data_IF_282174157284
#
_entry.id   IF_282174157284
#
_cell.length_a   1.000
_cell.length_b   1.000
_cell.length_c   1.000
_cell.angle_alpha   90.00
_cell.angle_beta   90.00
_cell.angle_gamma   90.00
#
_symmetry.space_group_name_H-M   'P 1'
#
loop_
_entity.id
_entity.type
_entity.pdbx_description
1 polymer ?
#
# COMPACT_ATOMS: atom_id res chain seq x y z
N UNK A 1 1.11 39.86 7.86
CA UNK A 1 0.61 38.70 8.06
C UNK A 1 0.87 37.42 8.14
N UNK A 2 1.13 36.91 9.51
CA UNK A 2 1.57 35.08 9.10
C UNK A 2 0.57 34.82 8.55
N UNK A 3 1.27 33.66 7.52
CA UNK A 3 -0.45 32.74 6.79
C UNK A 3 -0.18 31.79 7.96
N UNK A 4 -1.84 31.90 8.50
CA UNK A 4 -1.55 30.75 9.42
C UNK A 4 -2.49 29.35 9.12
N UNK A 5 -2.20 29.21 7.71
CA UNK A 5 -2.91 28.06 7.08
C UNK A 5 -1.89 26.71 7.78
N UNK A 6 -0.94 26.96 7.77
CA UNK A 6 0.13 25.78 8.49
C UNK A 6 -0.24 25.25 9.68
N UNK A 7 -0.65 26.24 10.45
CA UNK A 7 -0.91 25.49 11.80
C UNK A 7 -1.97 24.99 11.93
N UNK A 8 -3.14 24.43 11.35
CA UNK A 8 -4.06 23.67 11.01
C UNK A 8 -3.63 22.23 10.70
N UNK A 9 -2.68 22.49 9.55
CA UNK A 9 -2.37 21.11 8.70
C UNK A 9 -1.39 20.47 9.68
N UNK A 10 -0.26 21.28 10.19
CA UNK A 10 0.71 20.75 11.69
C UNK A 10 0.08 20.38 12.37
N UNK A 11 -1.37 21.01 12.90
CA UNK A 11 -1.51 20.21 14.24
C UNK A 11 -3.00 19.11 13.93
N UNK A 12 -3.08 18.93 12.73
CA UNK A 12 -3.79 17.49 11.96
C UNK A 12 -2.85 16.49 11.47
N UNK A 13 -1.77 16.62 11.17
CA UNK A 13 -0.89 15.67 11.49
C UNK A 13 0.03 15.55 11.98
N UNK A 14 1.05 16.15 12.97
CA UNK A 14 1.59 16.18 13.73
C UNK A 14 1.15 15.50 15.69
N UNK A 15 -0.21 16.19 15.57
CA UNK A 15 -1.18 15.27 16.84
C UNK A 15 -1.27 13.88 16.59
N UNK A 16 -2.07 13.65 15.50
CA UNK A 16 -1.92 11.82 15.71
C UNK A 16 -0.61 11.69 15.14
N UNK A 17 0.69 11.74 15.13
CA UNK A 17 1.33 11.07 14.82
C UNK A 17 2.53 11.17 16.18
N UNK A 18 2.50 12.21 17.13
CA UNK A 18 2.86 12.07 18.49
C UNK A 18 2.27 12.25 19.69
N UNK A 19 0.73 12.25 19.70
CA UNK A 19 0.44 12.09 20.83
C UNK A 19 0.58 10.62 21.20
N UNK A 20 -0.09 9.81 20.48
CA UNK A 20 -0.34 8.18 20.54
C UNK A 20 1.11 7.40 20.90
N UNK A 21 2.23 7.86 20.45
CA UNK A 21 4.20 7.41 20.48
C UNK A 21 4.58 8.25 21.73
N UNK A 22 3.71 9.11 22.59
CA UNK A 22 4.11 10.11 23.55
C UNK A 22 3.65 9.29 24.99
N UNK A 23 1.94 8.74 24.70
CA UNK A 23 1.50 8.01 25.92
C UNK A 23 2.10 6.25 26.12
N UNK A 24 2.50 5.85 24.37
CA UNK A 24 3.01 4.73 24.78
C UNK A 24 4.49 4.72 25.77
N UNK A 25 4.93 5.48 25.31
CA UNK A 25 6.48 6.02 26.22
C UNK A 25 5.97 6.30 27.54
N UNK A 26 5.29 7.18 27.89
CA UNK A 26 4.64 6.85 29.17
C UNK A 26 4.17 6.18 30.30
N UNK A 27 3.77 5.04 29.36
CA UNK A 27 3.05 3.66 29.31
C UNK A 27 4.43 3.00 29.52
N UNK A 28 5.20 2.72 28.95
CA UNK A 28 6.49 1.87 29.08
C UNK A 28 7.39 2.21 30.05
N UNK A 29 7.89 3.77 30.45
CA UNK A 29 8.20 3.75 31.65
C UNK A 29 7.34 3.42 32.75
N UNK A 30 6.17 3.50 33.02
CA UNK A 30 5.77 2.93 34.05
C UNK A 30 5.40 1.32 34.03
N UNK A 31 5.41 0.73 32.59
CA UNK A 31 4.74 -0.99 32.57
C UNK A 31 6.17 -1.66 32.69
N UNK A 32 7.51 -0.85 33.11
CA UNK A 32 8.36 -1.59 33.77
C UNK A 32 8.59 -2.13 35.03
N UNK A 33 7.72 -1.14 36.21
CA UNK A 33 7.45 -1.06 37.67
C UNK A 33 6.14 -1.92 37.54
N UNK A 34 5.64 -2.00 37.32
CA UNK A 34 4.20 -2.58 37.47
C UNK A 34 3.51 -3.66 36.69
N UNK A 35 4.41 -3.98 35.50
CA UNK A 35 3.92 -5.14 34.45
C UNK A 35 4.34 -6.84 35.52
N UNK A 36 3.88 -7.72 35.53
CA UNK A 36 4.38 -9.31 35.42
C UNK A 36 5.09 -9.65 34.37
N UNK A 37 6.18 -10.65 35.13
CA UNK A 37 7.25 -11.36 34.20
C UNK A 37 6.41 -12.53 33.58
N UNK A 38 6.31 -12.13 31.77
CA UNK A 38 5.68 -13.33 31.23
C UNK A 38 6.50 -14.52 30.62
N UNK A 39 6.94 -15.36 30.28
CA UNK A 39 7.84 -16.19 29.44
C UNK A 39 7.52 -16.32 28.02
N UNK A 40 7.81 -15.85 27.15
CA UNK A 40 7.18 -15.91 26.11
C UNK A 40 7.00 -17.12 25.06
N UNK A 41 7.97 -18.38 25.96
CA UNK A 41 8.15 -19.50 25.71
C UNK A 41 7.33 -20.40 26.07
N UNK A 42 7.00 -20.28 27.18
CA UNK A 42 6.04 -21.37 28.13
C UNK A 42 4.81 -20.96 28.77
N UNK A 43 4.51 -19.55 28.45
CA UNK A 43 3.34 -18.96 28.83
C UNK A 43 2.24 -20.00 28.72
N UNK A 44 1.63 -20.55 29.57
CA UNK A 44 0.23 -21.29 29.75
C UNK A 44 -1.20 -20.88 30.50
N UNK A 45 -0.51 -19.62 30.68
CA UNK A 45 -1.65 -19.54 32.41
C UNK A 45 -3.09 -18.82 31.27
N UNK A 46 -4.23 -19.39 32.08
CA UNK A 46 -5.91 -19.09 32.43
C UNK A 46 -5.73 -17.79 32.81
N UNK A 47 -4.80 -16.61 32.15
CA UNK A 47 -4.53 -15.28 32.92
C UNK A 47 -4.83 -14.43 31.71
N UNK A 48 -5.98 -13.47 31.75
CA UNK A 48 -6.17 -12.70 30.67
C UNK A 48 -5.53 -12.08 31.08
N UNK A 49 -4.19 -11.13 30.94
CA UNK A 49 -3.45 -10.27 31.32
C UNK A 49 -3.33 -9.19 30.56
N UNK A 50 -4.21 -9.02 29.36
CA UNK A 50 -4.48 -8.21 28.74
C UNK A 50 -3.03 -8.10 27.41
N UNK A 51 -1.99 -8.96 28.16
CA UNK A 51 -1.08 -9.14 26.88
C UNK A 51 -1.18 -10.51 26.08
N UNK A 52 -1.39 -11.40 26.34
CA UNK A 52 -1.65 -12.84 25.63
C UNK A 52 -3.23 -13.10 25.47
N UNK A 53 -3.44 -13.20 24.29
CA UNK A 53 -4.45 -14.24 23.64
C UNK A 53 -4.46 -15.44 24.52
N UNK A 54 -5.38 -15.70 25.45
CA UNK A 54 -5.86 -17.31 25.98
C UNK A 54 -6.05 -18.42 24.82
N UNK A 55 -6.70 -18.95 25.46
CA UNK A 55 -7.01 -20.36 24.85
C UNK A 55 -8.28 -20.01 23.23
N UNK A 56 -7.79 -19.06 23.22
CA UNK A 56 -8.76 -18.64 21.58
C UNK A 56 -7.66 -19.27 20.85
N UNK A 57 -6.39 -19.43 20.68
CA UNK A 57 -5.43 -19.72 19.44
C UNK A 57 -5.79 -21.39 18.96
N UNK A 58 -5.66 -21.40 18.03
CA UNK A 58 -5.84 -23.08 18.31
C UNK A 58 -4.57 -23.55 17.84
N UNK A 59 -4.49 -24.35 19.21
CA UNK A 59 -2.47 -24.44 19.44
C UNK A 59 -1.73 -23.97 20.57
N UNK A 60 -0.41 -23.90 20.55
CA UNK A 60 -0.02 -23.15 21.74
C UNK A 60 0.09 -21.81 21.67
N UNK A 61 -0.41 -20.75 22.47
CA UNK A 61 -1.17 -19.48 22.03
C UNK A 61 0.76 -18.86 22.01
N UNK A 62 0.77 -18.10 21.08
CA UNK A 62 1.95 -16.84 21.05
C UNK A 62 2.20 -15.85 21.24
N UNK A 63 2.76 -15.05 21.90
CA UNK A 63 3.15 -13.96 22.28
C UNK A 63 2.68 -12.20 21.08
N UNK A 64 1.82 -11.82 21.19
CA UNK A 64 1.52 -10.77 20.52
C UNK A 64 1.44 -9.33 20.87
N UNK A 65 2.35 -8.55 20.20
CA UNK A 65 2.56 -6.90 20.06
C UNK A 65 1.77 -5.97 20.74
N UNK A 66 0.65 -6.16 19.92
CA UNK A 66 -1.09 -5.42 19.98
C UNK A 66 -1.92 -5.23 21.01
N UNK A 67 -1.77 -6.81 21.80
CA UNK A 67 -2.58 -6.25 23.20
C UNK A 67 -1.77 -5.33 24.09
N UNK A 68 -1.56 -4.20 24.10
CA UNK A 68 -1.11 -3.32 25.17
C UNK A 68 0.01 -3.39 25.56
N UNK A 69 0.79 -4.01 25.19
CA UNK A 69 2.00 -4.43 25.43
C UNK A 69 2.68 -3.18 25.23
N UNK A 70 3.96 -2.13 25.47
CA UNK A 70 4.72 -1.41 25.38
C UNK A 70 5.93 -1.34 24.83
N UNK A 71 5.70 -2.11 24.03
CA UNK A 71 7.32 -2.70 23.43
C UNK A 71 7.34 -1.96 22.19
N UNK A 72 9.10 -2.08 21.77
CA UNK A 72 9.24 -1.17 20.53
C UNK A 72 8.49 -1.85 19.29
N UNK A 73 7.89 -3.09 19.04
CA UNK A 73 7.18 -3.70 18.07
C UNK A 73 5.48 -2.69 18.22
N UNK A 74 5.08 -2.23 19.11
CA UNK A 74 4.04 -1.99 18.91
C UNK A 74 3.82 -0.08 18.85
N UNK A 75 4.85 0.50 19.16
CA UNK A 75 5.78 1.63 18.86
C UNK A 75 5.65 1.76 17.47
N UNK A 76 6.48 0.89 17.14
CA UNK A 76 6.49 0.67 14.94
C UNK A 76 4.68 0.81 14.16
N UNK A 77 4.10 -0.05 14.97
CA UNK A 77 2.58 -0.15 14.52
C UNK A 77 1.76 1.03 14.65
N UNK A 78 2.18 1.75 15.44
CA UNK A 78 1.22 2.76 15.93
C UNK A 78 1.71 3.78 14.62
N UNK A 79 3.01 3.98 14.80
CA UNK A 79 3.65 4.79 13.63
C UNK A 79 3.52 4.35 12.35
N UNK A 80 3.43 3.31 11.56
CA UNK A 80 3.07 2.68 10.51
C UNK A 80 1.46 3.33 10.24
N UNK A 81 0.66 2.76 11.20
CA UNK A 81 -0.95 3.00 11.09
C UNK A 81 -0.85 4.66 11.10
N UNK A 82 -0.47 5.68 11.80
CA UNK A 82 -0.60 6.86 11.56
C UNK A 82 -0.08 7.46 10.85
N UNK A 83 0.70 6.86 10.16
CA UNK A 83 1.19 7.39 8.95
C UNK A 83 0.26 6.91 7.54
N UNK A 84 -0.04 5.65 7.40
CA UNK A 84 -0.99 5.22 6.33
C UNK A 84 -2.65 5.89 6.62
N UNK A 85 -3.28 6.37 7.66
CA UNK A 85 -4.12 7.51 7.84
C UNK A 85 -3.80 8.68 7.31
N UNK A 86 -2.83 9.60 7.97
CA UNK A 86 -2.34 10.74 7.33
C UNK A 86 -2.57 10.54 5.16
N UNK A 87 -1.39 9.56 5.42
CA UNK A 87 -1.63 9.73 3.72
C UNK A 87 -3.09 9.20 3.20
N UNK A 88 -3.78 8.27 3.73
CA UNK A 88 -4.74 8.20 2.97
C UNK A 88 -6.04 9.70 3.20
N UNK A 89 -6.00 10.35 4.22
CA UNK A 89 -6.41 11.24 4.52
C UNK A 89 -6.17 12.81 3.90
N UNK A 90 -4.46 12.81 3.31
CA UNK A 90 -4.44 13.93 2.63
C UNK A 90 -4.61 13.46 1.14
N UNK A 91 -4.85 11.75 0.48
CA UNK A 91 -5.25 11.99 -0.84
C UNK A 91 -6.50 11.98 -0.77
N UNK A 92 -7.84 11.70 0.08
CA UNK A 92 -9.11 11.95 0.16
C UNK A 92 -9.61 13.67 0.25
N UNK A 93 -8.53 14.49 1.25
CA UNK A 93 -8.86 15.89 0.90
C UNK A 93 -8.39 16.50 -0.34
N UNK A 94 -7.14 15.66 -1.00
CA UNK A 94 -6.78 16.61 -2.34
C UNK A 94 -8.16 15.97 -3.70
N UNK A 95 -8.08 14.58 -3.75
CA UNK A 95 -9.61 14.53 -4.31
C UNK A 95 -10.68 15.17 -4.10
N UNK A 96 -11.57 15.14 -3.29
CA UNK A 96 -12.12 16.40 -2.88
C UNK A 96 -12.07 17.56 -3.23
N UNK A 97 -10.55 18.34 -2.97
CA UNK A 97 -10.27 19.82 -3.76
C UNK A 97 -10.86 19.58 -4.99
N UNK A 98 -10.30 18.43 -5.72
CA UNK A 98 -10.37 18.33 -7.61
C UNK A 98 -11.95 18.17 -7.99
N UNK A 99 -12.65 17.89 -7.24
CA UNK A 99 -14.38 17.25 -7.27
C UNK A 99 -14.54 18.49 -7.36
N UNK A 100 -13.93 19.58 -5.74
CA UNK A 100 -14.73 20.85 -5.90
C UNK A 100 -14.49 22.28 -6.77
N UNK A 101 -13.21 21.88 -7.51
CA UNK A 101 -12.72 22.54 -8.42
C UNK A 101 -13.19 22.17 -9.95
N UNK A 102 -13.98 20.96 -9.91
CA UNK A 102 -14.34 20.51 -11.62
C UNK A 102 -12.74 20.13 -12.21
N UNK A 103 -11.98 19.71 -11.58
CA UNK A 103 -10.52 19.59 -12.17
C UNK A 103 -10.36 17.94 -11.98
N UNK A 104 -11.30 17.25 -11.40
CA UNK A 104 -10.80 15.74 -11.51
C UNK A 104 -11.18 15.24 -12.32
N UNK A 105 -9.67 14.32 -13.00
CA UNK A 105 -9.94 13.23 -13.98
C UNK A 105 -10.45 12.34 -13.67
N UNK A 106 -11.82 11.66 -13.15
CA UNK A 106 -12.79 10.77 -12.81
C UNK A 106 -11.75 9.39 -13.44
N UNK A 107 -11.40 8.90 -14.28
CA UNK A 107 -10.30 7.79 -14.77
C UNK A 107 -9.35 7.28 -13.55
N UNK A 108 -8.83 8.36 -12.96
CA UNK A 108 -7.92 8.19 -12.27
C UNK A 108 -8.54 8.03 -10.62
N UNK A 109 -9.03 8.37 -10.59
CA UNK A 109 -10.39 8.45 -9.31
C UNK A 109 -11.07 6.95 -9.33
N UNK A 110 -10.78 6.51 -9.96
CA UNK A 110 -11.50 4.93 -10.10
C UNK A 110 -10.01 4.14 -10.03
N UNK A 111 -8.67 4.36 -10.58
CA UNK A 111 -8.11 3.85 -10.37
C UNK A 111 -7.58 4.07 -8.91
N UNK A 112 -7.69 5.10 -8.04
CA UNK A 112 -7.16 5.25 -6.65
C UNK A 112 -7.94 4.53 -5.52
N UNK A 113 -9.33 4.32 -6.49
CA UNK A 113 -10.44 3.85 -6.00
C UNK A 113 -10.41 2.42 -5.71
N UNK A 114 -9.98 1.79 -6.58
CA UNK A 114 -8.95 0.30 -6.40
C UNK A 114 -7.95 -0.07 -5.80
N UNK A 115 -7.11 0.67 -6.06
CA UNK A 115 -5.29 0.32 -5.26
C UNK A 115 -6.04 0.41 -3.85
N UNK A 116 -7.28 1.11 -2.92
CA UNK A 116 -7.40 0.82 -1.51
C UNK A 116 -7.21 -0.08 -1.23
N UNK A 117 -7.25 -1.42 -1.86
CA UNK A 117 -7.71 -2.74 -1.42
C UNK A 117 -5.84 -3.73 -0.97
N UNK A 118 -5.02 -2.96 -1.66
CA UNK A 118 -3.59 -3.33 -1.97
C UNK A 118 -2.86 -2.43 -0.70
N UNK A 119 -3.24 -1.34 -0.21
CA UNK A 119 -2.61 -0.20 0.47
C UNK A 119 -3.20 -1.20 1.80
N UNK A 120 -4.55 -0.92 1.69
CA UNK A 120 -5.05 -1.67 3.34
C UNK A 120 -4.44 -3.10 3.28
N UNK A 121 -4.48 -3.83 2.80
CA UNK A 121 -3.44 -5.28 2.68
C UNK A 121 -2.18 -4.68 3.46
N UNK A 122 -1.26 -4.19 2.39
CA UNK A 122 -0.09 -4.04 2.68
C UNK A 122 -0.09 -3.60 4.38
N UNK A 123 -0.77 -2.45 4.92
CA UNK A 123 -0.72 -1.89 6.53
C UNK A 123 -1.10 -2.73 7.14
N UNK A 124 -2.34 -3.91 6.69
CA UNK A 124 -2.88 -5.11 7.90
C UNK A 124 -1.55 -5.88 8.05
N UNK A 125 -0.78 -6.64 6.35
CA UNK A 125 0.30 -7.51 6.61
C UNK A 125 1.42 -7.37 7.12
N UNK A 126 1.85 -6.05 7.33
CA UNK A 126 3.00 -5.25 8.32
C UNK A 126 2.81 -5.34 10.06
N UNK A 127 1.13 -4.96 10.17
CA UNK A 127 0.52 -5.04 10.92
C UNK A 127 0.70 -6.37 11.74
N UNK A 128 0.53 -7.32 11.27
CA UNK A 128 0.93 -8.97 11.43
C UNK A 128 2.30 -9.14 12.29
N UNK A 129 3.20 -8.67 11.00
CA UNK A 129 4.41 -9.20 11.12
C UNK A 129 5.06 -8.22 12.38
N UNK A 130 4.94 -6.96 12.42
CA UNK A 130 5.25 -6.64 14.00
C UNK A 130 4.36 -7.51 15.02
N UNK A 131 3.25 -7.84 14.89
CA UNK A 131 2.50 -8.54 15.87
C UNK A 131 3.11 -9.90 16.44
N UNK A 132 3.42 -10.60 15.40
CA UNK A 132 3.70 -11.31 15.26
C UNK A 132 5.06 -12.13 15.20
N UNK A 133 5.88 -11.12 14.91
CA UNK A 133 7.37 -11.23 14.99
C UNK A 133 8.21 -12.30 13.74
N UNK A 134 6.98 -11.89 12.66
CA UNK A 134 7.32 -12.78 11.80
C UNK A 134 7.51 -11.65 10.33
N UNK A 135 9.10 -12.24 9.70
CA UNK A 135 9.64 -11.37 9.27
C UNK A 135 10.02 -12.09 7.82
N UNK A 136 9.48 -13.17 7.10
CA UNK A 136 10.19 -14.13 6.47
C UNK A 136 9.43 -13.50 4.88
N UNK A 137 8.45 -12.84 4.73
CA UNK A 137 7.89 -11.84 3.77
C UNK A 137 8.17 -10.83 3.79
N UNK A 138 8.88 -10.33 4.47
CA UNK A 138 9.21 -8.79 4.94
C UNK A 138 9.82 -8.01 3.38
N UNK A 139 10.64 -8.59 3.26
CA UNK A 139 11.21 -8.10 1.51
C UNK A 139 10.26 -8.30 0.86
N UNK A 140 9.38 -9.12 0.29
CA UNK A 140 8.67 -9.44 -0.61
C UNK A 140 7.68 -8.08 -0.44
N UNK A 141 7.48 -8.37 0.64
CA UNK A 141 6.06 -7.37 1.06
C UNK A 141 5.94 -5.73 0.91
N UNK A 142 7.64 -5.63 1.43
CA UNK A 142 8.35 -4.08 1.23
C UNK A 142 8.38 -3.66 -0.65
N UNK A 143 8.60 -5.00 -1.17
CA UNK A 143 9.21 -4.58 -2.77
C UNK A 143 7.62 -4.09 -3.35
N UNK A 144 6.50 -4.90 -3.00
CA UNK A 144 5.13 -4.67 -3.42
C UNK A 144 4.74 -3.41 -3.07
N UNK A 145 4.64 -2.99 -1.81
CA UNK A 145 4.43 -1.28 -1.03
C UNK A 145 4.81 -0.69 -1.73
N UNK A 146 6.27 -0.69 -2.10
CA UNK A 146 7.07 0.60 -2.58
C UNK A 146 6.89 0.68 -4.16
N UNK A 147 6.00 -0.27 -4.94
CA UNK A 147 6.01 -0.37 -6.27
C UNK A 147 4.48 0.46 -6.39
N UNK A 148 3.96 -0.22 -5.13
CA UNK A 148 2.29 0.43 -5.62
C UNK A 148 2.43 2.28 -5.31
N UNK A 149 2.89 2.64 -3.93
CA UNK A 149 3.27 3.80 -3.44
C UNK A 149 3.50 4.48 -4.78
N UNK A 150 4.64 4.25 -5.82
CA UNK A 150 4.96 4.94 -6.96
C UNK A 150 3.91 4.91 -7.74
N UNK A 151 3.13 3.95 -8.19
CA UNK A 151 1.92 3.87 -9.03
C UNK A 151 0.92 4.92 -7.99
N UNK A 152 0.61 4.90 -6.85
CA UNK A 152 -0.15 5.67 -6.68
C UNK A 152 0.20 7.05 -6.68
N UNK A 153 1.18 7.49 -6.67
CA UNK A 153 1.61 8.63 -6.32
C UNK A 153 1.57 9.39 -7.93
N UNK A 154 1.79 8.78 -8.96
CA UNK A 154 1.56 8.62 -10.56
C UNK A 154 0.22 9.17 -10.69
N UNK A 155 -0.54 7.72 -10.28
CA UNK A 155 -2.22 7.79 -9.94
C UNK A 155 -2.75 9.48 -9.69
N UNK A 156 -2.34 9.87 -8.59
CA UNK A 156 -3.14 10.84 -7.65
C UNK A 156 -2.27 12.18 -8.39
N UNK A 157 -1.38 11.95 -8.85
CA UNK A 157 -0.45 13.31 -9.87
C UNK A 157 -1.52 13.57 -11.09
N UNK A 158 -1.97 12.60 -11.86
CA UNK A 158 -2.62 12.24 -12.86
C UNK A 158 -3.95 12.45 -12.75
N UNK A 159 -4.72 12.52 -11.44
CA UNK A 159 -5.69 13.24 -11.20
C UNK A 159 -6.34 14.42 -11.27
N UNK A 160 -5.85 15.33 -11.21
CA UNK A 160 -5.54 16.55 -11.79
C UNK A 160 -5.72 16.71 -13.33
N UNK A 161 -6.73 17.15 -14.04
CA UNK A 161 -7.28 17.32 -14.97
C UNK A 161 -6.23 18.42 -16.06
N UNK A 162 -5.31 19.48 -15.33
CA UNK A 162 -4.78 20.47 -15.13
C UNK A 162 -2.88 19.51 -15.47
N UNK A 163 -2.89 18.82 -15.15
CA UNK A 163 -1.80 17.55 -15.24
C UNK A 163 -1.43 17.27 -16.84
N UNK A 164 -0.50 17.38 -17.66
CA UNK A 164 -0.25 17.05 -19.00
C UNK A 164 -0.34 15.14 -18.65
N UNK A 165 -0.93 14.35 -19.24
CA UNK A 165 -0.73 13.07 -19.81
C UNK A 165 0.16 12.86 -20.77
N UNK A 166 1.78 12.38 -20.11
CA UNK A 166 2.79 12.01 -20.89
C UNK A 166 2.65 10.27 -20.97
N UNK A 167 3.41 10.32 -22.04
CA UNK A 167 3.83 8.19 -21.62
C UNK A 167 4.47 8.15 -21.39
N UNK A 168 5.69 8.46 -20.44
CA UNK A 168 6.44 8.09 -19.46
C UNK A 168 5.76 7.93 -18.18
N UNK A 169 4.79 9.21 -17.75
CA UNK A 169 3.92 8.89 -16.87
C UNK A 169 2.49 7.46 -16.64
N UNK A 170 2.35 7.34 -17.82
CA UNK A 170 1.41 6.33 -18.14
C UNK A 170 1.88 5.08 -17.95
N UNK A 171 3.28 4.97 -18.35
CA UNK A 171 3.74 3.90 -18.64
C UNK A 171 4.19 3.54 -17.82
N UNK A 172 5.00 4.24 -16.44
CA UNK A 172 5.34 4.18 -15.09
C UNK A 172 4.42 3.30 -14.70
N UNK A 173 2.88 3.42 -14.49
CA UNK A 173 1.83 2.94 -13.68
C UNK A 173 1.83 1.75 -14.55
N UNK A 174 1.78 1.16 -16.09
CA UNK A 174 1.34 0.16 -16.77
C UNK A 174 2.73 -0.71 -16.43
N UNK A 175 4.15 -0.27 -16.36
CA UNK A 175 4.85 -0.86 -16.62
C UNK A 175 5.08 -1.59 -14.63
N UNK A 176 4.43 -0.79 -13.61
CA UNK A 176 4.39 -1.86 -12.47
C UNK A 176 3.01 -2.40 -12.38
N UNK A 177 1.81 -1.96 -13.27
CA UNK A 177 0.68 -2.84 -13.28
C UNK A 177 1.13 -4.92 -14.04
N UNK A 178 1.79 -4.58 -14.93
CA UNK A 178 2.24 -5.53 -15.49
C UNK A 178 3.50 -6.28 -15.12
N UNK A 179 4.14 -5.31 -14.30
CA UNK A 179 5.14 -6.44 -13.37
C UNK A 179 4.00 -7.44 -12.34
N UNK A 180 3.43 -6.44 -11.37
CA UNK A 180 2.51 -7.11 -10.51
C UNK A 180 1.35 -8.36 -10.76
N UNK A 181 1.01 -8.00 -12.14
CA UNK A 181 0.07 -8.97 -12.78
C UNK A 181 1.07 -10.59 -13.26
N UNK A 182 2.33 -10.46 -13.74
CA UNK A 182 3.52 -11.16 -13.96
C UNK A 182 3.58 -11.93 -12.70
N UNK A 183 4.05 -11.23 -11.54
CA UNK A 183 5.00 -11.85 -10.65
C UNK A 183 4.02 -12.55 -9.89
N UNK A 184 2.46 -11.92 -9.66
CA UNK A 184 1.57 -12.50 -8.73
C UNK A 184 0.64 -13.77 -9.84
N UNK A 185 1.05 -14.06 -11.35
CA UNK A 185 0.60 -15.13 -12.09
C UNK A 185 1.38 -16.56 -11.79
N UNK A 186 3.14 -16.12 -11.20
CA UNK A 186 4.00 -16.84 -10.89
C UNK A 186 3.90 -17.73 -9.54
N UNK A 187 3.25 -16.66 -8.42
CA UNK A 187 2.70 -17.28 -7.44
C UNK A 187 1.41 -17.76 -7.25
N UNK A 188 0.99 -17.16 -5.99
CA UNK A 188 -0.55 -17.82 -5.61
C UNK A 188 -1.69 -17.38 -6.48
N UNK A 189 -1.92 -16.32 -7.22
CA UNK A 189 -2.70 -16.45 -8.10
C UNK A 189 -3.25 -17.73 -9.04
N UNK A 190 -2.00 -18.19 -9.80
CA UNK A 190 -2.60 -18.94 -10.28
C UNK A 190 -2.68 -20.57 -10.08
N UNK A 191 -2.69 -20.86 -8.76
CA UNK A 191 -2.76 -22.31 -7.78
C UNK A 191 -4.21 -21.68 -7.43
N UNK A 192 -4.14 -20.48 -6.37
CA UNK A 192 -5.40 -20.11 -5.72
C UNK A 192 -6.58 -20.21 -6.61
N UNK A 193 -6.68 -18.97 -7.42
CA UNK A 193 -7.23 -18.97 -8.73
C UNK A 193 -7.95 -20.10 -9.60
N UNK A 194 -6.86 -20.10 -10.39
CA UNK A 194 -7.05 -20.61 -11.51
C UNK A 194 -7.17 -22.29 -11.63
N UNK A 195 -5.89 -22.76 -10.72
CA UNK A 195 -6.13 -24.21 -10.49
C UNK A 195 -7.17 -24.14 -9.07
N UNK A 196 -7.92 -23.54 -8.63
CA UNK A 196 -8.96 -23.62 -8.17
C UNK A 196 -8.23 -24.38 -6.39
N UNK A 197 -6.78 -24.40 -5.83
CA UNK A 197 -6.21 -25.04 -4.97
C UNK A 197 -6.37 -24.10 -3.50
N UNK A 198 -7.06 -22.81 -3.69
CA UNK A 198 -6.91 -21.92 -2.92
C UNK A 198 -8.21 -21.82 -2.11
N UNK A 199 -8.02 -21.76 -0.62
CA UNK A 199 -8.93 -21.73 0.20
C UNK A 199 -9.61 -20.07 -0.13
N UNK A 200 -11.14 -19.86 0.15
CA UNK A 200 -11.90 -18.54 -0.24
C UNK A 200 -11.21 -17.47 -0.04
N UNK A 201 -10.76 -17.40 0.97
CA UNK A 201 -10.18 -15.99 1.44
C UNK A 201 -9.06 -16.12 0.89
N UNK A 202 -8.41 -17.04 0.27
CA UNK A 202 -7.29 -16.50 -0.36
C UNK A 202 -7.33 -16.53 -1.67
N UNK A 203 -8.74 -17.06 -2.54
CA UNK A 203 -9.05 -16.44 -3.84
C UNK A 203 -9.61 -15.28 -3.62
N UNK A 204 -10.34 -14.70 -2.61
CA UNK A 204 -10.61 -13.54 -2.69
C UNK A 204 -10.22 -12.19 -2.82
N UNK A 205 -8.92 -12.46 -1.87
CA UNK A 205 -7.76 -11.53 -1.65
C UNK A 205 -6.60 -11.79 -2.94
N UNK A 206 -6.51 -12.70 -3.62
CA UNK A 206 -5.67 -12.99 -5.03
C UNK A 206 -6.29 -12.24 -5.98
N UNK A 207 -7.77 -12.43 -6.03
CA UNK A 207 -8.44 -11.10 -7.56
C UNK A 207 -8.55 -10.22 -6.71
N UNK A 208 -8.27 -9.27 -5.23
CA UNK A 208 -8.23 -8.48 -4.77
C UNK A 208 -7.23 -7.57 -5.45
N UNK A 209 -6.21 -7.99 -5.80
CA UNK A 209 -4.87 -7.58 -6.48
C UNK A 209 -5.01 -7.50 -7.85
N UNK A 210 -5.55 -8.50 -8.13
CA UNK A 210 -5.56 -8.52 -10.24
C UNK A 210 -6.60 -7.58 -10.13
N UNK A 211 -7.26 -7.50 -9.88
CA UNK A 211 -8.45 -6.67 -10.61
C UNK A 211 -7.85 -5.34 -10.32
N UNK A 212 -7.38 -4.57 -9.68
CA UNK A 212 -6.81 -3.06 -9.80
C UNK A 212 -5.27 -2.94 -10.35
N UNK A 213 -4.37 -4.43 -10.49
CA UNK A 213 -3.66 -4.51 -11.44
C UNK A 213 -4.28 -4.29 -12.55
N UNK A 214 -5.18 -5.02 -13.53
CA UNK A 214 -5.54 -4.93 -14.85
C UNK A 214 -5.96 -3.66 -15.22
N UNK A 215 -6.33 -3.13 -14.18
CA UNK A 215 -7.60 -1.60 -14.17
C UNK A 215 -6.29 -0.85 -14.46
N UNK A 216 -5.04 -0.89 -13.92
CA UNK A 216 -3.87 0.71 -13.71
C UNK A 216 -3.50 -0.03 -15.21
N UNK A 217 -3.30 -1.30 -15.60
CA UNK A 217 -3.26 -1.37 -16.92
C UNK A 217 -3.64 -0.65 -18.44
N UNK A 218 -5.08 -0.83 -18.02
CA UNK A 218 -5.94 -0.62 -19.42
C UNK A 218 -6.74 0.63 -19.22
N UNK A 219 -6.90 1.28 -18.26
CA UNK A 219 -7.47 2.58 -17.96
C UNK A 219 -6.50 3.47 -18.17
N UNK A 220 -5.23 3.49 -18.15
CA UNK A 220 -4.31 4.52 -18.43
C UNK A 220 -3.84 4.35 -20.12
N UNK A 221 -3.45 3.11 -20.95
CA UNK A 221 -3.68 2.82 -22.11
C UNK A 221 -4.49 3.72 -22.61
N UNK A 222 -5.97 3.25 -22.41
CA UNK A 222 -6.96 4.22 -22.78
C UNK A 222 -7.23 5.53 -23.11
N UNK A 223 -6.44 5.78 -21.61
CA UNK A 223 -6.33 7.30 -21.64
C UNK A 223 -5.11 8.13 -22.70
N UNK A 224 -4.06 7.37 -22.61
CA UNK A 224 -2.88 7.90 -23.32
C UNK A 224 -3.77 7.74 -24.97
N UNK A 225 -4.42 6.61 -25.47
CA UNK A 225 -5.01 6.59 -26.72
C UNK A 225 -5.68 7.42 -26.74
N UNK A 226 -6.90 8.16 -25.81
CA UNK A 226 -7.77 9.09 -25.96
C UNK A 226 -7.56 10.32 -25.90
N UNK A 227 -6.25 10.86 -25.46
CA UNK A 227 -5.22 11.84 -25.32
C UNK A 227 -5.01 12.53 -26.29
N UNK A 228 -3.91 11.29 -27.35
CA UNK A 228 -3.29 11.58 -28.51
C UNK A 228 -4.45 11.64 -29.82
N UNK A 229 -5.57 10.94 -29.80
CA UNK A 229 -6.72 10.82 -31.31
C UNK A 229 -7.37 12.72 -30.25
N UNK A 230 -7.59 12.90 -29.42
CA UNK A 230 -7.95 14.80 -29.33
C UNK A 230 -6.73 16.32 -29.61
N UNK A 231 -5.08 15.09 -29.44
CA UNK A 231 -3.98 16.53 -29.92
C UNK A 231 -3.98 15.70 -31.56
N UNK A 232 -5.16 15.27 -31.87
CA UNK A 232 -4.86 15.08 -33.75
C UNK A 232 -3.73 14.84 -33.74
N UNK A 233 -2.50 13.68 -33.15
CA UNK A 233 -1.44 12.52 -33.50
C UNK A 233 -2.09 11.62 -34.06
N UNK A 234 -1.67 11.92 -35.40
CA UNK A 234 -1.98 10.55 -36.54
C UNK A 234 -0.89 9.86 -37.46
N UNK A 235 0.39 9.55 -35.97
CA UNK A 235 1.33 9.26 -36.32
C UNK A 235 1.08 7.56 -35.43
N UNK A 236 0.81 6.43 -36.31
CA UNK A 236 0.95 5.42 -35.62
C UNK A 236 1.86 4.87 -34.78
N UNK A 237 1.21 3.95 -33.68
CA UNK A 237 2.49 3.94 -32.26
C UNK A 237 3.92 3.22 -32.60
N UNK A 238 3.85 2.52 -34.05
CA UNK A 238 5.39 2.10 -34.31
C UNK A 238 6.33 2.83 -35.70
N UNK A 239 5.89 4.81 -35.62
CA UNK A 239 6.93 5.39 -36.50
C UNK A 239 7.17 6.54 -35.48
N UNK A 240 6.50 6.47 -33.91
CA UNK A 240 6.38 7.44 -33.09
C UNK A 240 8.04 7.10 -32.51
N UNK A 241 9.43 7.80 -32.80
CA UNK A 241 10.55 7.55 -31.99
C UNK A 241 10.55 7.30 -30.82
N UNK A 242 9.80 8.24 -30.58
CA UNK A 242 9.72 8.90 -28.69
C UNK A 242 9.01 7.68 -28.32
N UNK A 243 8.00 7.57 -28.48
CA UNK A 243 7.01 6.23 -28.06
C UNK A 243 7.72 5.28 -27.95
N UNK A 244 8.36 4.77 -28.92
CA UNK A 244 8.96 2.85 -28.86
C UNK A 244 10.33 3.12 -27.76
N UNK A 245 10.70 4.67 -27.96
CA UNK A 245 12.08 4.74 -26.63
C UNK A 245 10.99 4.82 -25.28
N UNK A 246 10.27 4.68 -24.96
CA UNK A 246 9.85 4.77 -23.51
C UNK A 246 9.08 3.44 -23.88
N UNK A 247 8.58 2.79 -24.79
CA UNK A 247 8.37 1.43 -24.14
C UNK A 247 9.46 0.45 -24.10
N UNK A 248 10.45 0.70 -25.00
CA UNK A 248 11.56 -0.20 -24.70
C UNK A 248 11.70 0.33 -22.95
N UNK A 249 11.99 1.49 -22.66
CA UNK A 249 12.64 1.58 -21.19
C UNK A 249 11.61 1.03 -20.26
N UNK A 250 10.25 0.93 -20.47
CA UNK A 250 9.36 0.84 -19.72
C UNK A 250 9.69 -0.77 -19.36
N UNK A 251 9.66 -1.80 -20.76
CA UNK A 251 10.24 -3.31 -20.64
C UNK A 251 11.34 -3.34 -19.95
N UNK A 252 12.63 -2.81 -20.41
CA UNK A 252 13.68 -3.03 -19.35
C UNK A 252 13.84 -2.82 -18.25
N UNK A 253 12.82 -1.66 -17.25
CA UNK A 253 12.20 -1.35 -16.00
C UNK A 253 11.25 -2.94 -15.58
N UNK A 254 10.55 -3.23 -16.28
CA UNK A 254 9.94 -4.20 -15.63
C UNK A 254 10.72 -5.39 -15.95
N UNK A 255 11.08 -5.78 -16.36
CA UNK A 255 12.19 -7.20 -16.54
C UNK A 255 13.30 -6.50 -15.17
N UNK A 256 14.18 -5.71 -15.32
CA UNK A 256 14.65 -5.15 -13.98
C UNK A 256 14.39 -5.60 -12.68
N UNK A 257 12.86 -5.01 -12.68
CA UNK A 257 11.98 -5.07 -11.20
C UNK A 257 11.43 -6.61 -11.14
N UNK A 258 11.27 -7.40 -12.12
CA UNK A 258 10.85 -8.88 -12.03
C UNK A 258 11.85 -9.12 -11.69
N UNK A 259 12.78 -9.04 -11.95
CA UNK A 259 14.35 -10.10 -11.45
C UNK A 259 15.05 -9.61 -10.01
N UNK A 260 14.70 -8.74 -9.42
CA UNK A 260 14.86 -7.89 -8.07
C UNK A 260 13.84 -8.95 -7.19
N UNK A 261 12.70 -8.65 -7.50
CA UNK A 261 11.07 -9.72 -6.96
C UNK A 261 11.20 -10.89 -6.94
N UNK A 262 12.56 -11.60 -8.32
CA UNK A 262 12.55 -13.33 -7.89
C UNK A 262 13.50 -13.75 -6.98
N UNK A 263 14.27 -12.70 -6.55
CA UNK A 263 15.41 -12.78 -5.38
C UNK A 263 15.40 -12.48 -4.29
N UNK A 264 13.77 -11.29 -3.84
CA UNK A 264 13.34 -11.18 -2.76
C UNK A 264 12.09 -12.40 -1.95
#
# INVERSE_FOLDING_TARGET
>A
MFDTKWLPAACGSLAPALIPPAHIVILWYFWENYARYVDKHFCTCSCWDTVFKGPYESGVASYKHMYFNATQNTFKMWLLTVFAVIALYECIKRLIALILQQRLRYSMLVLFSLSIFSHYYAWWAYMNYYNDDYYQQWNHQLFFTITEIISTVMVMHLADSTNTVTTKKIFCIVGIAILHIIASSFDQFFFNVLRGEGYAHQIVRDIGFMVPDIMQLVIPLWLLNRTRKESYITRPFYKDRSLHKDIVAMMFFVIALFVVCTIL
#
